data_IF_016288019867
#
_entry.id   IF_016288019867
#
_cell.length_a   1.000
_cell.length_b   1.000
_cell.length_c   1.000
_cell.angle_alpha   90.00
_cell.angle_beta   90.00
_cell.angle_gamma   90.00
#
_symmetry.space_group_name_H-M   'P 1'
#
loop_
_entity.id
_entity.type
_entity.pdbx_description
1 polymer ?
#
# COMPACT_ATOMS: atom_id res chain seq x y z
N UNK A 1 0.65 17.06 -15.25
CA UNK A 1 0.54 14.98 -15.45
C UNK A 1 -0.12 14.55 -14.30
N UNK A 2 -1.18 13.61 -14.67
CA UNK A 2 -1.76 12.62 -13.85
C UNK A 2 -0.43 11.72 -13.29
N UNK A 3 -0.78 11.03 -11.99
CA UNK A 3 -0.40 9.84 -11.36
C UNK A 3 -0.87 8.24 -11.92
N UNK A 4 0.03 7.80 -12.15
CA UNK A 4 -0.38 6.34 -11.78
C UNK A 4 -0.34 5.72 -11.26
N UNK A 5 -1.05 4.47 -10.26
CA UNK A 5 -0.80 3.76 -9.40
C UNK A 5 -1.13 2.25 -9.38
N UNK A 6 0.41 1.71 -9.28
CA UNK A 6 0.42 0.07 -10.08
C UNK A 6 0.92 -0.73 -9.26
N UNK A 7 -0.08 -1.67 -8.94
CA UNK A 7 0.50 -2.29 -7.74
C UNK A 7 1.29 -3.65 -8.36
N UNK A 8 0.83 -5.08 -8.79
CA UNK A 8 1.67 -5.46 -9.72
C UNK A 8 1.87 -5.40 -11.04
N UNK A 9 3.13 -5.77 -11.72
CA UNK A 9 2.96 -5.33 -12.85
C UNK A 9 2.80 -6.39 -13.91
N UNK A 10 2.01 -6.42 -15.41
CA UNK A 10 2.06 -6.80 -16.44
C UNK A 10 1.98 -6.52 -17.59
N UNK A 11 2.43 -7.63 -18.65
CA UNK A 11 3.26 -7.41 -20.10
C UNK A 11 2.26 -6.17 -20.69
N UNK A 12 1.22 -6.27 -20.40
CA UNK A 12 0.44 -4.90 -20.95
C UNK A 12 0.25 -3.71 -20.85
N UNK A 13 0.82 -3.92 -19.70
CA UNK A 13 1.41 -2.08 -19.47
C UNK A 13 2.54 -1.47 -20.24
N UNK A 14 3.29 -2.41 -20.82
CA UNK A 14 4.83 -1.86 -21.75
C UNK A 14 3.92 -1.58 -22.98
N UNK A 15 2.69 -1.59 -23.32
CA UNK A 15 1.93 -0.98 -24.75
C UNK A 15 1.67 0.17 -24.55
N UNK A 16 1.18 0.59 -23.33
CA UNK A 16 0.67 1.97 -22.60
C UNK A 16 1.48 2.80 -22.99
N UNK A 17 1.50 4.36 -23.58
CA UNK A 17 1.78 5.38 -23.61
C UNK A 17 2.28 5.92 -22.15
N UNK A 18 2.82 5.41 -21.66
CA UNK A 18 3.02 5.56 -19.97
C UNK A 18 3.72 7.17 -19.98
N UNK A 19 4.26 7.95 -20.92
CA UNK A 19 5.23 9.08 -20.65
C UNK A 19 4.62 10.07 -20.34
N UNK A 20 3.53 10.00 -20.95
CA UNK A 20 2.36 10.87 -20.36
C UNK A 20 1.64 11.01 -18.98
N UNK A 21 2.64 10.13 -18.11
CA UNK A 21 1.92 9.95 -16.44
C UNK A 21 3.42 9.99 -15.56
N UNK A 22 2.99 10.56 -14.04
CA UNK A 22 4.05 10.16 -13.20
C UNK A 22 3.56 8.93 -12.21
N UNK A 23 4.66 7.90 -12.61
CA UNK A 23 4.29 6.14 -11.83
C UNK A 23 4.46 6.19 -10.83
N UNK A 24 3.61 5.58 -10.34
CA UNK A 24 4.08 5.35 -8.67
C UNK A 24 3.47 3.81 -8.41
N UNK A 25 4.16 3.14 -7.84
CA UNK A 25 4.29 1.68 -7.48
C UNK A 25 3.64 1.24 -6.05
N UNK A 26 2.47 0.59 -5.88
CA UNK A 26 2.37 0.45 -4.13
C UNK A 26 2.79 -0.79 -3.86
N UNK A 27 2.97 -0.70 -2.37
CA UNK A 27 3.31 -2.58 -1.66
C UNK A 27 4.34 -2.62 -1.63
N UNK A 28 4.94 -2.83 -2.52
CA UNK A 28 6.80 -2.88 -2.24
C UNK A 28 6.63 -4.46 -3.29
N UNK A 29 6.27 -5.13 -4.18
CA UNK A 29 6.23 -6.16 -4.52
C UNK A 29 7.50 -6.43 -5.59
N UNK A 30 7.78 -7.76 -5.39
CA UNK A 30 8.97 -7.90 -6.62
C UNK A 30 9.20 -7.93 -8.05
N UNK A 31 8.01 -7.60 -8.64
CA UNK A 31 7.27 -7.57 -10.35
C UNK A 31 8.09 -5.90 -10.50
N UNK A 32 8.01 -5.08 -9.54
CA UNK A 32 8.28 -3.70 -9.41
C UNK A 32 9.82 -3.55 -9.86
N UNK A 33 10.73 -4.38 -9.26
CA UNK A 33 11.92 -4.44 -9.05
C UNK A 33 12.28 -5.38 -10.12
N UNK A 34 11.80 -6.56 -10.39
CA UNK A 34 12.04 -7.19 -11.86
C UNK A 34 11.96 -6.42 -13.03
N UNK A 35 10.66 -5.90 -13.01
CA UNK A 35 10.57 -5.14 -14.53
C UNK A 35 11.44 -3.80 -14.25
N UNK A 36 12.28 -3.14 -13.28
CA UNK A 36 12.87 -2.12 -13.53
C UNK A 36 13.68 -1.58 -14.90
N UNK A 37 14.53 -2.59 -14.98
CA UNK A 37 15.11 -2.41 -16.56
C UNK A 37 14.48 -1.64 -17.27
N UNK A 38 13.11 -1.99 -17.67
CA UNK A 38 12.16 -1.58 -18.99
C UNK A 38 11.85 -0.16 -18.43
N UNK A 39 11.83 0.47 -16.81
CA UNK A 39 11.55 2.38 -16.83
C UNK A 39 12.60 2.87 -16.77
N UNK A 40 14.38 1.92 -16.78
CA UNK A 40 15.24 2.83 -16.12
C UNK A 40 15.36 4.32 -16.85
N UNK A 41 14.95 4.53 -18.38
CA UNK A 41 15.25 5.60 -18.83
C UNK A 41 13.72 6.14 -18.69
N UNK A 42 13.31 6.22 -17.89
CA UNK A 42 11.62 6.77 -17.77
C UNK A 42 12.03 8.19 -17.34
N UNK A 43 11.26 9.12 -18.02
CA UNK A 43 11.43 10.68 -18.68
C UNK A 43 11.26 10.88 -16.48
N UNK A 44 10.25 10.79 -16.20
CA UNK A 44 10.08 11.07 -14.62
C UNK A 44 10.40 10.62 -13.66
N UNK A 45 10.60 10.97 -12.67
CA UNK A 45 11.07 9.81 -11.53
C UNK A 45 9.70 9.01 -10.63
N UNK A 46 10.57 7.28 -11.06
CA UNK A 46 9.91 6.41 -10.03
C UNK A 46 9.28 6.73 -9.04
N UNK A 47 8.16 6.26 -8.25
CA UNK A 47 8.20 6.79 -7.10
C UNK A 47 7.62 5.25 -6.51
N UNK A 48 7.95 4.90 -5.52
CA UNK A 48 8.05 3.72 -4.83
C UNK A 48 6.96 3.63 -3.29
N UNK A 49 5.91 3.29 -3.08
CA UNK A 49 5.56 3.15 -1.58
C UNK A 49 5.70 1.73 -0.85
N UNK A 50 6.13 1.43 -0.18
CA UNK A 50 6.24 0.84 0.23
C UNK A 50 5.85 0.18 1.78
N UNK A 51 5.67 -0.83 1.82
CA UNK A 51 4.87 -1.91 3.14
C UNK A 51 5.99 -2.44 4.17
N UNK A 52 6.46 -1.46 4.77
CA UNK A 52 7.76 -1.75 5.25
C UNK A 52 7.80 -3.60 6.44
N UNK A 53 6.56 -3.58 6.51
CA UNK A 53 6.26 -4.95 7.01
C UNK A 53 6.52 -5.96 6.33
N UNK A 54 6.29 -5.96 4.77
CA UNK A 54 6.02 -7.02 3.87
C UNK A 54 7.47 -7.25 3.14
N UNK A 55 8.44 -6.24 3.64
CA UNK A 55 9.86 -6.21 3.18
C UNK A 55 10.58 -7.26 3.94
N UNK A 56 10.87 -8.17 3.67
CA UNK A 56 11.96 -9.14 4.24
C UNK A 56 13.65 -9.23 3.58
N UNK A 57 14.89 -8.87 4.81
CA UNK A 57 15.71 -9.51 4.06
C UNK A 57 16.00 -10.71 3.26
N UNK A 58 16.90 -10.50 2.76
CA UNK A 58 17.10 -11.99 1.22
C UNK A 58 17.61 -11.55 0.47
N UNK A 59 18.36 -12.42 -0.15
CA UNK A 59 19.43 -12.32 -1.51
C UNK A 59 18.21 -11.76 -2.67
N UNK A 60 19.23 -10.40 -3.26
CA UNK A 60 18.71 -9.76 -4.53
C UNK A 60 18.58 -10.77 -5.86
N UNK A 61 17.53 -10.90 -6.30
CA UNK A 61 16.94 -11.53 -7.50
C UNK A 61 17.45 -11.41 -8.36
N UNK A 62 17.11 -11.69 -9.64
CA UNK A 62 17.63 -11.23 -11.51
C UNK A 62 16.31 -10.20 -11.50
N UNK A 63 16.97 -8.89 -12.42
CA UNK A 63 16.01 -8.40 -12.58
C UNK A 63 15.54 -9.06 -14.15
N UNK A 64 14.07 -8.10 -15.39
CA UNK A 64 14.01 -8.56 -16.46
C UNK A 64 15.05 -9.07 -17.74
N UNK A 65 15.16 -10.27 -17.84
CA UNK A 65 15.91 -10.45 -18.78
C UNK A 65 15.37 -11.05 -20.43
N UNK A 66 14.28 -10.85 -20.40
CA UNK A 66 13.54 -11.10 -21.58
C UNK A 66 12.40 -12.20 -21.51
N UNK A 67 12.01 -12.34 -20.04
CA UNK A 67 11.06 -13.43 -19.60
C UNK A 67 9.69 -12.62 -18.55
N UNK A 68 8.49 -12.96 -18.96
CA UNK A 68 7.48 -12.27 -18.38
C UNK A 68 7.05 -13.02 -17.01
N UNK A 69 7.04 -12.85 -15.70
CA UNK A 69 6.85 -13.71 -14.96
C UNK A 69 5.06 -13.43 -14.70
N UNK A 70 4.15 -14.26 -14.24
CA UNK A 70 2.81 -14.21 -13.93
C UNK A 70 2.12 -13.30 -12.97
N UNK A 71 1.43 -12.01 -13.65
CA UNK A 71 0.88 -11.09 -12.33
C UNK A 71 0.33 -11.89 -11.89
N UNK A 72 0.00 -11.14 -10.35
CA UNK A 72 -0.73 -11.07 -9.44
C UNK A 72 -1.66 -9.94 -8.78
N UNK A 73 -2.96 -10.21 -9.19
CA UNK A 73 -3.74 -9.59 -8.49
C UNK A 73 -3.95 -9.41 -7.01
N UNK A 74 -4.28 -7.96 -6.82
CA UNK A 74 -4.42 -7.59 -5.29
C UNK A 74 -4.51 -8.29 -4.18
N UNK A 75 -5.96 -8.85 -4.64
CA UNK A 75 -6.59 -9.87 -3.64
C UNK A 75 -5.72 -11.22 -3.05
N UNK A 76 -5.16 -11.26 -4.06
CA UNK A 76 -4.22 -12.46 -4.21
C UNK A 76 -2.40 -12.67 -3.46
N UNK A 77 -1.97 -11.33 -3.88
CA UNK A 77 -0.93 -11.69 -2.96
C UNK A 77 -1.03 -11.17 -1.61
N UNK A 78 -2.27 -10.23 -1.32
CA UNK A 78 -2.90 -10.02 0.13
C UNK A 78 -3.13 -11.04 0.39
N UNK A 79 -3.63 -11.99 0.83
CA UNK A 79 -4.29 -13.49 0.77
C UNK A 79 -2.91 -13.99 0.99
N UNK A 80 -2.30 -14.14 0.23
CA UNK A 80 -0.54 -15.39 0.76
C UNK A 80 0.06 -14.14 1.82
N UNK A 81 -0.04 -13.08 1.98
CA UNK A 81 0.73 -12.34 3.16
C UNK A 81 -0.12 -12.30 4.25
N UNK A 82 -1.57 -12.31 4.28
CA UNK A 82 -2.28 -12.15 5.60
C UNK A 82 -2.83 -13.05 6.01
N UNK A 83 -2.73 -14.33 4.96
CA UNK A 83 -3.56 -15.47 5.77
C UNK A 83 -2.43 -17.14 5.44
N UNK A 84 -1.76 -16.66 4.68
CA UNK A 84 -0.49 -17.58 4.21
C UNK A 84 0.67 -17.23 4.96
N UNK A 85 0.94 -16.43 6.01
CA UNK A 85 2.06 -15.46 6.28
C UNK A 85 3.16 -15.50 4.97
N UNK A 86 3.29 -15.33 3.60
CA UNK A 86 4.00 -15.22 2.81
C UNK A 86 4.59 -14.40 2.39
N UNK A 87 5.58 -14.11 1.62
CA UNK A 87 6.30 -12.67 1.69
C UNK A 87 7.04 -12.98 0.28
N UNK A 88 7.03 -14.08 -0.85
CA UNK A 88 8.06 -14.45 -1.55
C UNK A 88 7.70 -13.04 -2.96
N UNK A 89 6.77 -13.07 -3.51
CA UNK A 89 5.97 -11.79 -3.65
C UNK A 89 6.12 -10.06 -3.64
N UNK A 90 7.07 -9.84 -2.49
CA UNK A 90 7.11 -8.50 -2.46
C UNK A 90 9.03 -8.06 -2.26
N UNK A 91 9.31 -7.22 -2.32
CA UNK A 91 11.04 -7.07 -2.84
C UNK A 91 11.75 -7.77 -1.11
N UNK A 92 12.54 -7.74 -1.14
CA UNK A 92 13.83 -7.91 -0.49
C UNK A 92 14.44 -6.74 0.24
N UNK A 93 14.95 -6.63 1.25
CA UNK A 93 15.25 -5.54 1.98
C UNK A 93 16.53 -4.82 0.62
N UNK A 94 17.30 -5.78 0.56
CA UNK A 94 18.59 -5.86 -0.33
C UNK A 94 18.37 -5.24 -1.79
N UNK A 95 16.80 -5.72 -2.19
CA UNK A 95 16.65 -5.28 -3.83
C UNK A 95 16.13 -3.66 -3.79
N UNK A 96 15.17 -3.49 -2.23
CA UNK A 96 14.59 -2.07 -2.04
C UNK A 96 15.93 -1.26 -2.39
N UNK A 97 17.11 -1.33 -1.72
CA UNK A 97 18.29 -1.05 -1.12
C UNK A 97 18.52 -0.74 -2.56
N UNK A 98 19.28 -1.69 -3.39
CA UNK A 98 19.64 -1.09 -4.65
C UNK A 98 18.60 -0.76 -5.82
N UNK A 99 17.06 -0.49 -5.50
CA UNK A 99 16.53 0.54 -6.26
C UNK A 99 16.27 1.67 -5.58
N UNK A 100 16.79 2.08 -4.57
CA UNK A 100 16.57 3.40 -3.72
C UNK A 100 17.94 4.54 -3.92
N UNK A 101 19.05 3.26 -4.38
CA UNK A 101 20.18 4.06 -5.38
C UNK A 101 20.44 4.45 -7.06
N UNK A 102 19.19 4.31 -7.54
CA UNK A 102 18.91 4.45 -8.91
C UNK A 102 18.55 6.13 -8.37
N UNK A 103 19.25 6.77 -9.50
CA UNK A 103 19.06 8.51 -9.30
C UNK A 103 17.40 8.83 -10.22
N UNK A 104 16.77 7.98 -10.87
CA UNK A 104 15.68 7.98 -11.14
C UNK A 104 14.41 7.06 -10.24
N UNK A 105 14.90 6.80 -9.42
CA UNK A 105 13.92 6.11 -8.02
C UNK A 105 13.91 7.40 -6.96
N UNK A 106 12.65 7.59 -6.20
CA UNK A 106 12.38 8.18 -5.39
C UNK A 106 11.55 6.80 -4.02
N UNK A 107 11.71 7.11 -3.08
CA UNK A 107 10.44 6.03 -1.99
C UNK A 107 10.09 6.72 -1.24
N UNK A 108 8.73 6.45 -0.78
CA UNK A 108 7.86 6.85 -0.55
C UNK A 108 8.04 5.54 0.79
N UNK A 109 6.80 5.79 1.96
CA UNK A 109 5.97 4.36 2.84
C UNK A 109 4.51 4.48 2.89
N UNK A 110 3.95 2.81 2.82
CA UNK A 110 2.57 2.64 2.45
C UNK A 110 1.99 2.27 3.91
N UNK A 111 2.41 2.75 4.95
CA UNK A 111 2.20 2.11 6.22
C UNK A 111 3.13 1.04 6.61
N UNK A 112 3.29 0.96 8.25
CA UNK A 112 4.15 -0.72 8.36
C UNK A 112 3.24 -1.69 7.88
N UNK A 113 2.07 -1.91 8.56
CA UNK A 113 1.45 -3.08 8.78
C UNK A 113 0.55 -3.35 7.45
N UNK A 114 -0.05 -2.41 6.93
CA UNK A 114 -0.95 -2.41 5.94
C UNK A 114 -2.17 -3.01 6.37
N UNK A 115 -2.60 -2.96 7.57
CA UNK A 115 -3.56 -3.45 8.15
C UNK A 115 -5.67 -2.88 8.47
N UNK A 116 -6.42 -4.07 8.45
CA UNK A 116 -7.39 -3.53 8.38
C UNK A 116 -8.11 -3.26 9.67
N UNK A 117 -9.97 -2.46 10.01
CA UNK A 117 -10.73 -2.87 11.31
C UNK A 117 -11.77 -3.34 10.32
N UNK A 118 -12.53 -3.67 11.07
CA UNK A 118 -14.24 -3.62 11.45
C UNK A 118 -14.58 -1.52 11.61
N UNK A 119 -15.52 -1.38 10.49
CA UNK A 119 -16.23 -0.46 10.82
C UNK A 119 -17.46 -0.34 10.77
N UNK A 120 -18.46 0.75 11.30
CA UNK A 120 -20.00 0.37 10.82
C UNK A 120 -20.06 1.34 9.25
N UNK A 121 -21.03 0.81 7.86
CA UNK A 121 -21.11 1.36 7.10
C UNK A 121 -22.21 1.68 6.98
N UNK A 122 -22.70 2.88 5.89
CA UNK A 122 -23.77 3.55 5.67
C UNK A 122 -24.26 2.21 4.64
N UNK A 123 -25.51 1.98 4.47
CA UNK A 123 -25.92 1.02 3.72
C UNK A 123 -25.27 1.48 2.38
N UNK A 124 -25.65 2.40 1.76
CA UNK A 124 -25.52 2.54 0.44
C UNK A 124 -24.19 2.61 0.03
N UNK A 125 -22.67 2.44 0.66
CA UNK A 125 -21.33 2.43 0.42
C UNK A 125 -20.77 0.97 0.81
N UNK A 126 -21.19 0.41 0.69
CA UNK A 126 -20.97 -1.04 1.26
C UNK A 126 -19.49 -1.59 0.17
N UNK A 127 -18.91 -1.78 0.15
CA UNK A 127 -17.68 -2.27 -0.31
C UNK A 127 -17.70 -3.52 -0.29
N UNK A 128 -17.86 -4.72 -1.18
CA UNK A 128 -17.46 -6.19 -1.40
C UNK A 128 -16.13 -6.39 -0.58
N UNK A 129 -16.72 -7.15 0.31
CA UNK A 129 -15.49 -8.55 1.33
C UNK A 129 -14.44 -9.01 0.09
N UNK A 130 -13.26 -8.47 0.20
CA UNK A 130 -12.36 -9.65 -0.40
C UNK A 130 -12.11 -10.99 -0.04
N UNK A 131 -12.27 -12.14 -0.59
CA UNK A 131 -11.76 -13.37 0.13
C UNK A 131 -10.83 -13.20 1.25
N UNK A 132 -9.23 -12.84 0.78
CA UNK A 132 -8.78 -12.81 2.06
C UNK A 132 -9.04 -11.78 3.49
N UNK A 133 -9.89 -10.71 3.57
CA UNK A 133 -10.07 -9.76 4.56
C UNK A 133 -10.87 -11.05 5.07
N UNK A 134 -11.75 -11.42 4.67
CA UNK A 134 -13.11 -12.23 5.57
C UNK A 134 -12.12 -13.42 6.54
N UNK A 135 -10.95 -14.07 5.78
CA UNK A 135 -10.22 -15.26 6.30
C UNK A 135 -8.91 -14.71 7.11
N UNK A 136 -8.87 -13.68 6.75
CA UNK A 136 -7.68 -12.87 8.02
C UNK A 136 -8.50 -12.67 9.57
N UNK A 137 -9.80 -12.56 9.43
CA UNK A 137 -10.54 -12.70 10.55
C UNK A 137 -10.98 -13.87 10.95
N UNK A 138 -10.55 -14.63 10.52
CA UNK A 138 -10.88 -16.12 11.15
C UNK A 138 -12.01 -16.69 11.69
N UNK A 139 -12.99 -16.91 10.42
CA UNK A 139 -14.39 -17.11 10.76
C UNK A 139 -15.06 -15.88 11.63
N UNK A 140 -15.66 -14.65 10.33
CA UNK A 140 -16.31 -13.83 10.55
C UNK A 140 -17.57 -14.76 11.03
N UNK A 141 -18.60 -14.42 12.21
CA UNK A 141 -19.62 -14.75 12.99
C UNK A 141 -20.93 -14.43 11.74
N UNK A 142 -21.51 -15.52 11.40
CA UNK A 142 -22.75 -15.28 10.56
C UNK A 142 -23.22 -14.21 10.92
N UNK A 143 -23.31 -13.40 12.61
CA UNK A 143 -24.52 -12.54 12.96
C UNK A 143 -23.99 -10.99 12.51
N UNK A 144 -22.36 -11.25 11.89
CA UNK A 144 -21.66 -9.76 10.86
C UNK A 144 -22.90 -9.26 10.08
N UNK A 145 -23.88 -9.86 9.91
CA UNK A 145 -25.03 -9.53 9.34
C UNK A 145 -25.42 -7.91 9.97
N UNK A 146 -25.38 -6.98 9.60
CA UNK A 146 -25.50 -6.46 8.12
C UNK A 146 -25.30 -5.06 7.89
N UNK A 147 -24.33 -4.44 8.71
CA UNK A 147 -23.62 -3.04 8.63
C UNK A 147 -22.07 -2.99 8.99
N UNK A 148 -21.32 -3.49 8.94
CA UNK A 148 -20.38 -3.88 9.04
C UNK A 148 -19.04 -3.65 7.46
N UNK A 149 -18.19 -3.21 7.78
CA UNK A 149 -16.99 -2.71 6.21
C UNK A 149 -15.86 -2.71 7.00
N UNK A 150 -14.92 -3.79 6.62
CA UNK A 150 -13.49 -3.77 6.95
C UNK A 150 -12.60 -2.80 5.30
N UNK A 151 -12.16 -1.94 6.58
CA UNK A 151 -11.42 -0.73 6.17
C UNK A 151 -9.98 -0.43 6.51
N UNK A 152 -9.36 0.58 5.99
CA UNK A 152 -8.09 1.19 6.95
C UNK A 152 -7.84 0.69 8.13
N UNK A 153 -7.22 0.46 9.32
CA UNK A 153 -6.89 0.66 10.40
C UNK A 153 -6.29 1.90 11.07
N UNK A 154 -5.71 2.55 10.17
CA UNK A 154 -5.40 3.78 10.22
C UNK A 154 -6.15 5.12 9.66
N UNK A 155 -6.91 4.82 9.01
CA UNK A 155 -8.01 5.88 8.13
C UNK A 155 -9.50 5.88 9.40
N UNK A 156 -9.54 5.02 10.13
CA UNK A 156 -10.68 4.52 10.65
C UNK A 156 -10.75 4.43 12.18
N UNK A 157 -10.90 4.37 13.39
CA UNK A 157 -11.25 4.41 14.20
C UNK A 157 -11.36 2.71 14.85
N UNK A 158 -12.83 2.57 14.02
CA UNK A 158 -13.40 1.19 13.93
C UNK A 158 -13.42 0.31 15.37
N UNK A 159 -13.25 -0.83 15.05
CA UNK A 159 -13.68 -1.66 16.26
C UNK A 159 -12.80 -3.23 15.96
N UNK A 160 -11.62 -3.52 17.32
CA UNK A 160 -11.48 -4.43 17.61
C UNK A 160 -12.20 -5.70 17.49
N UNK A 161 -11.98 -6.73 17.57
CA UNK A 161 -12.11 -8.45 17.03
C UNK A 161 -11.88 -9.73 17.86
N UNK A 162 -12.41 -9.75 19.00
CA UNK A 162 -11.41 -10.83 19.70
C UNK A 162 -12.36 -11.75 20.28
N UNK A 163 -12.47 -13.14 20.52
CA UNK A 163 -13.37 -14.12 21.00
C UNK A 163 -14.81 -13.95 20.78
N UNK A 164 -15.02 -13.46 19.32
CA UNK A 164 -16.26 -13.40 18.77
C UNK A 164 -17.03 -11.76 19.37
N UNK A 165 -16.25 -11.17 19.80
CA UNK A 165 -16.85 -9.72 20.56
C UNK A 165 -16.33 -8.35 19.59
N UNK A 166 -17.05 -7.81 19.29
CA UNK A 166 -16.64 -6.08 18.48
C UNK A 166 -16.63 -5.21 19.79
N UNK A 167 -15.39 -4.82 19.83
CA UNK A 167 -14.97 -3.83 20.90
C UNK A 167 -14.42 -2.47 20.10
N UNK A 168 -15.21 -1.26 20.11
CA UNK A 168 -15.24 0.11 19.81
C UNK A 168 -13.74 0.36 20.28
N UNK A 169 -12.66 0.75 19.20
CA UNK A 169 -11.43 1.26 19.91
C UNK A 169 -11.23 2.87 20.36
N UNK A 170 -10.82 3.33 21.42
CA UNK A 170 -11.14 4.36 22.21
C UNK A 170 -10.21 5.37 21.03
N UNK A 171 -11.04 6.50 21.32
CA UNK A 171 -10.28 7.52 20.37
C UNK A 171 -8.43 7.48 20.63
N UNK A 172 -8.16 7.01 22.06
CA UNK A 172 -6.65 7.03 21.96
C UNK A 172 -5.93 5.46 21.76
N UNK A 173 -6.47 4.71 21.45
CA UNK A 173 -6.08 3.41 20.80
C UNK A 173 -5.97 3.51 19.63
N UNK A 174 -6.95 4.34 18.95
CA UNK A 174 -6.49 4.90 17.69
C UNK A 174 -5.73 5.89 16.92
N UNK A 175 -5.39 6.65 18.11
CA UNK A 175 -4.04 7.16 17.80
C UNK A 175 -3.14 6.75 18.32
N UNK A 176 -2.43 5.96 19.32
CA UNK A 176 -1.34 5.41 19.21
C UNK A 176 -0.97 4.27 18.34
N UNK A 177 -2.21 3.58 18.05
CA UNK A 177 -2.01 2.56 16.80
C UNK A 177 -1.49 3.44 15.44
N UNK A 178 -1.98 4.81 15.03
CA UNK A 178 -0.93 5.72 14.01
C UNK A 178 0.43 6.12 14.54
N UNK A 179 0.42 6.35 14.93
CA UNK A 179 1.97 6.65 15.94
C UNK A 179 3.06 5.70 15.90
N UNK A 180 2.39 4.41 16.14
CA UNK A 180 3.28 3.19 16.70
C UNK A 180 3.70 2.72 15.34
N UNK A 181 2.38 2.71 14.29
CA UNK A 181 2.58 1.86 12.43
C UNK A 181 3.77 2.88 12.24
N UNK A 182 3.40 4.14 12.14
CA UNK A 182 4.25 5.38 11.49
C UNK A 182 5.54 5.48 11.89
N UNK A 183 5.97 5.37 13.46
CA UNK A 183 7.08 5.19 14.00
C UNK A 183 8.17 4.06 13.21
N UNK A 184 7.48 2.86 13.13
CA UNK A 184 7.78 1.97 12.57
C UNK A 184 8.24 1.64 11.67
N UNK A 185 7.52 2.31 10.93
CA UNK A 185 7.75 2.79 9.15
C UNK A 185 9.10 3.61 9.20
N UNK A 186 8.95 4.93 9.68
CA UNK A 186 10.49 5.88 9.82
C UNK A 186 11.33 4.92 10.16
N UNK A 187 11.47 4.17 11.47
CA UNK A 187 12.68 3.10 12.12
C UNK A 187 12.95 2.41 10.65
N UNK A 188 12.47 1.84 10.12
CA UNK A 188 12.46 1.03 9.04
C UNK A 188 13.33 1.40 7.96
N UNK A 189 12.71 2.89 7.09
CA UNK A 189 13.47 3.80 6.75
C UNK A 189 14.64 4.12 7.32
N UNK A 190 14.84 4.08 8.10
CA UNK A 190 15.56 4.70 8.92
C UNK A 190 17.48 3.91 8.71
N UNK A 191 16.75 2.85 9.35
CA UNK A 191 17.80 1.69 9.60
C UNK A 191 18.62 1.21 8.15
N UNK A 192 17.39 0.92 7.44
CA UNK A 192 17.63 -0.10 5.57
C UNK A 192 18.03 1.06 4.80
N UNK A 193 17.83 2.45 4.81
CA UNK A 193 17.92 3.06 3.73
C UNK A 193 18.58 4.51 4.02
N UNK A 194 18.82 4.84 5.61
CA UNK A 194 19.27 5.75 5.76
C UNK A 194 19.07 7.14 5.66
N UNK A 195 17.43 7.41 5.33
CA UNK A 195 16.90 8.80 5.12
C UNK A 195 15.58 8.87 5.52
N UNK A 196 14.97 9.60 6.06
CA UNK A 196 13.53 9.90 6.55
C UNK A 196 12.35 10.11 5.54
N UNK A 197 11.83 9.33 5.05
CA UNK A 197 10.41 9.86 3.90
C UNK A 197 9.68 11.05 4.56
N UNK A 198 9.56 11.66 2.84
CA UNK A 198 8.75 12.64 3.15
C UNK A 198 7.38 12.45 2.24
N UNK A 199 7.20 11.43 1.76
CA UNK A 199 5.70 10.76 0.75
C UNK A 199 5.14 10.01 1.77
N UNK A 200 3.85 9.99 1.63
CA UNK A 200 2.88 8.59 2.09
C UNK A 200 2.24 8.39 1.55
N UNK A 201 1.75 7.03 1.12
CA UNK A 201 0.36 6.41 0.28
C UNK A 201 -0.03 5.76 1.70
N UNK A 202 -1.45 5.91 1.23
CA UNK A 202 -2.50 6.00 2.31
C UNK A 202 -3.28 4.58 1.45
N UNK A 203 -3.01 3.34 2.89
CA UNK A 203 -3.71 1.63 2.29
C UNK A 203 -4.71 2.26 2.08
N UNK A 204 -5.06 1.10 1.28
CA UNK A 204 -6.52 1.28 0.45
C UNK A 204 -7.38 2.33 -0.32
N UNK A 205 -6.34 3.52 -0.35
CA UNK A 205 -6.41 4.80 -0.60
C UNK A 205 -7.71 5.61 0.54
N UNK A 206 -7.33 5.33 1.59
CA UNK A 206 -8.33 5.50 2.47
C UNK A 206 -7.39 6.89 3.25
N UNK A 207 -7.98 7.63 3.98
CA UNK A 207 -7.58 8.54 4.78
C UNK A 207 -8.37 9.71 5.36
N UNK A 208 -8.18 10.61 6.44
CA UNK A 208 -8.89 11.46 6.79
C UNK A 208 -8.20 12.46 7.24
N UNK A 209 -8.77 13.86 7.74
CA UNK A 209 -7.89 14.77 8.35
C UNK A 209 -7.23 14.40 9.72
N UNK A 210 -7.18 13.54 10.26
CA UNK A 210 -6.94 13.79 11.51
C UNK A 210 -5.89 12.59 11.26
N UNK A 211 -5.55 11.59 10.55
CA UNK A 211 -4.30 11.05 9.89
C UNK A 211 -3.40 12.03 9.22
N UNK A 212 -4.19 12.78 8.27
CA UNK A 212 -3.26 13.44 7.67
C UNK A 212 -2.68 14.72 8.54
N UNK A 213 -3.20 14.83 9.53
CA UNK A 213 -2.53 15.83 10.93
C UNK A 213 -1.64 15.11 11.47
N UNK A 214 -1.93 13.94 12.34
CA UNK A 214 -0.75 13.32 13.14
C UNK A 214 0.20 12.79 11.94
N UNK A 215 0.24 12.39 10.44
CA UNK A 215 1.31 12.36 9.75
C UNK A 215 2.00 13.48 9.48
N UNK A 216 1.82 14.37 9.80
CA UNK A 216 2.26 15.97 9.50
C UNK A 216 3.34 16.21 10.38
N UNK A 217 3.07 15.83 11.83
CA UNK A 217 3.78 16.26 12.64
C UNK A 217 4.73 14.92 12.73
N UNK A 218 4.78 13.64 11.86
CA UNK A 218 6.07 12.79 11.83
C UNK A 218 6.80 12.90 10.68
N UNK A 219 7.04 14.66 9.79
CA UNK A 219 7.42 14.46 8.75
C UNK A 219 6.91 14.61 7.47
N UNK A 220 6.33 14.61 6.90
CA UNK A 220 5.33 13.77 6.03
C UNK A 220 4.81 15.12 5.33
N UNK A 221 5.03 15.36 4.06
CA UNK A 221 4.68 16.63 3.44
C UNK A 221 3.52 16.54 2.04
N UNK A 222 3.90 15.32 1.34
CA UNK A 222 3.11 14.84 0.36
C UNK A 222 2.18 13.34 0.58
N UNK A 223 1.10 13.45 -0.01
CA UNK A 223 -0.12 12.27 0.44
C UNK A 223 -0.35 11.71 -1.20
N UNK A 224 -0.99 10.10 -0.94
CA UNK A 224 -1.45 10.17 -2.20
C UNK A 224 -2.18 9.09 -1.65
N UNK A 225 -3.60 9.23 -2.43
CA UNK A 225 -5.04 8.33 -2.73
C UNK A 225 -5.31 8.50 -4.24
N UNK A 226 -6.04 7.81 -4.00
CA UNK A 226 -7.24 7.56 -5.74
C UNK A 226 -7.82 8.91 -5.64
N UNK A 227 -8.40 9.83 -4.87
CA UNK A 227 -8.84 11.03 -4.96
C UNK A 227 -8.15 12.11 -4.02
N UNK A 228 -7.82 13.41 -4.59
CA UNK A 228 -7.01 14.18 -3.86
C UNK A 228 -7.88 14.90 -2.71
N UNK A 229 -9.53 14.60 -3.07
CA UNK A 229 -10.49 15.63 -1.94
C UNK A 229 -10.45 16.62 -2.04
N UNK A 230 -10.48 17.45 -0.49
CA UNK A 230 -10.31 18.91 -0.27
C UNK A 230 -8.76 19.15 -0.02
N UNK A 231 -8.16 18.46 0.38
CA UNK A 231 -6.70 18.74 0.50
C UNK A 231 -5.29 18.75 0.02
N UNK A 232 -5.02 20.12 -0.11
CA UNK A 232 -4.07 20.09 -0.98
C UNK A 232 -2.72 19.11 -1.52
N UNK A 233 -2.23 18.73 -0.11
CA UNK A 233 -1.02 17.29 -0.07
C UNK A 233 -1.51 16.50 -0.77
N UNK A 234 -2.46 16.01 -0.86
CA UNK A 234 -2.84 14.63 -1.48
C UNK A 234 -3.46 14.40 -2.88
N UNK A 235 -2.31 14.08 -3.51
CA UNK A 235 -2.48 14.16 -4.50
C UNK A 235 -3.04 12.58 -5.32
N UNK A 236 -4.24 12.62 -6.29
CA UNK A 236 -5.13 11.87 -6.84
C UNK A 236 -4.41 11.12 -7.50
N UNK A 237 -4.75 9.87 -7.99
CA UNK A 237 -4.06 8.36 -8.81
C UNK A 237 -5.13 7.80 -9.44
N UNK A 238 -4.81 7.45 -10.83
CA UNK A 238 -5.76 6.77 -11.38
C UNK A 238 -4.66 5.54 -11.38
N UNK A 239 -5.78 4.16 -10.77
CA UNK A 239 -5.22 2.64 -11.26
C UNK A 239 -4.92 2.88 -12.80
N UNK A 240 -3.75 2.21 -13.35
CA UNK A 240 -3.34 1.05 -14.47
C UNK A 240 -4.06 0.61 -15.19
N UNK A 241 -5.17 -0.32 -14.08
CA UNK A 241 -5.42 -1.15 -14.48
C UNK A 241 -7.05 -0.60 -15.84
N UNK A 242 -7.46 0.19 -15.08
CA UNK A 242 -8.73 1.15 -15.60
C UNK A 242 -7.79 2.10 -17.25
N UNK A 243 -6.93 1.75 -17.97
CA UNK A 243 -6.33 2.14 -18.72
C UNK A 243 -6.30 0.59 -20.20
N UNK A 244 -6.97 -0.52 -19.19
CA UNK A 244 -6.97 -1.40 -20.02
C UNK A 244 -7.74 -2.87 -20.17
N UNK A 245 -8.94 -1.98 -19.23
CA UNK A 245 -9.98 -2.79 -19.03
C UNK A 245 -11.27 -2.04 -19.75
N UNK A 246 -11.18 -1.63 -20.62
CA UNK A 246 -11.89 -0.92 -21.48
C UNK A 246 -12.70 -2.06 -22.68
#
# INVERSE_FOLDING_TARGET
MKYLMIHDIRKEYFDLGLDQYRLTFDDGLFSQYYYFPLFKNYSEKLTYFITTSFIKPGNVRSMFAGEYIPFLKTGKYMHRRFVEDKFEHFMTTEEIQELSCRPNVKIGVHSHFHEVVFTRTHPRNRKPLSKWKREHFHNLPETVGLNLSIRSKLAFQGFNYHDGLLTRRSVADWNDYINYDTELCLKWVADNLGFAPDMYCFPFNEYNEKLISILKTFGFKKFFAARSGNVKEVYGRVDIDSLIDD
#
